data_IF_691486928955
#
_entry.id   IF_691486928955
#
_cell.length_a   1.000
_cell.length_b   1.000
_cell.length_c   1.000
_cell.angle_alpha   90.00
_cell.angle_beta   90.00
_cell.angle_gamma   90.00
#
_symmetry.space_group_name_H-M   'P 1'
#
loop_
_entity.id
_entity.type
_entity.pdbx_description
1 polymer ?
#
# COMPACT_ATOMS: atom_id res chain seq x y z
N UNK A 1 -11.71 -4.00 47.05
CA UNK A 1 -12.65 -4.50 46.65
C UNK A 1 -12.49 -5.33 45.51
N UNK A 2 -12.72 -6.48 45.64
CA UNK A 2 -12.97 -7.64 44.28
C UNK A 2 -14.06 -7.77 44.42
N UNK A 3 -14.77 -8.12 42.97
CA UNK A 3 -16.10 -8.99 42.77
C UNK A 3 -15.67 -9.96 42.02
N UNK A 4 -15.84 -11.08 42.98
CA UNK A 4 -16.09 -12.14 43.38
C UNK A 4 -16.51 -13.32 42.00
N UNK A 5 -15.71 -14.44 42.04
CA UNK A 5 -15.96 -15.74 41.71
C UNK A 5 -17.15 -16.09 41.70
N UNK A 6 -17.61 -16.88 41.49
CA UNK A 6 -19.16 -17.91 41.43
C UNK A 6 -19.57 -19.09 40.31
N UNK A 7 -18.79 -20.10 40.10
CA UNK A 7 -19.21 -20.98 41.29
C UNK A 7 -18.35 -22.46 41.25
N UNK A 8 -17.87 -23.02 42.36
CA UNK A 8 -17.53 -24.22 42.43
C UNK A 8 -18.66 -25.05 42.97
N UNK A 9 -18.91 -26.13 42.19
CA UNK A 9 -19.90 -26.89 42.48
C UNK A 9 -19.02 -28.35 42.72
N UNK A 10 -18.80 -29.27 43.60
CA UNK A 10 -18.30 -30.11 44.44
C UNK A 10 -19.63 -31.49 44.43
N UNK A 11 -19.33 -32.62 43.51
CA UNK A 11 -20.23 -33.32 43.46
C UNK A 11 -19.21 -35.20 43.74
N UNK A 12 -18.68 -34.86 44.78
CA UNK A 12 -18.37 -36.23 45.15
C UNK A 12 -19.92 -37.28 45.48
N UNK A 13 -19.48 -38.53 44.99
CA UNK A 13 -20.10 -39.75 45.16
C UNK A 13 -19.75 -40.53 44.56
N UNK A 14 -19.31 -41.55 46.09
CA UNK A 14 -18.26 -42.45 45.54
C UNK A 14 -19.56 -44.04 45.14
N UNK A 15 -18.54 -44.71 44.69
CA UNK A 15 -19.19 -46.03 44.34
C UNK A 15 -17.87 -46.82 43.61
N UNK A 16 -17.41 -47.61 44.34
CA UNK A 16 -16.73 -48.61 43.93
C UNK A 16 -17.20 -50.18 43.44
N UNK A 17 -17.17 -50.33 41.98
CA UNK A 17 -17.35 -51.77 41.81
C UNK A 17 -16.40 -52.18 40.62
N UNK A 18 -16.13 -52.77 40.74
CA UNK A 18 -14.91 -53.39 39.75
C UNK A 18 -14.57 -53.49 38.34
N UNK A 19 -13.89 -53.24 37.49
CA UNK A 19 -13.83 -53.76 36.02
C UNK A 19 -12.31 -53.58 35.65
N UNK A 20 -10.80 -54.80 35.64
CA UNK A 20 -9.96 -54.89 34.79
C UNK A 20 -10.22 -54.66 34.01
N UNK A 21 -9.99 -53.16 32.81
CA UNK A 21 -10.06 -53.28 31.53
C UNK A 21 -9.04 -52.38 30.66
N UNK A 22 -7.80 -53.18 30.50
CA UNK A 22 -7.21 -52.55 29.29
C UNK A 22 -6.09 -50.68 29.37
N UNK A 23 -4.64 -51.01 29.52
CA UNK A 23 -4.11 -50.18 29.10
C UNK A 23 -4.37 -49.61 27.65
N UNK A 24 -5.32 -48.67 28.11
CA UNK A 24 -5.52 -47.78 26.99
C UNK A 24 -4.68 -46.09 27.34
N UNK A 25 -3.17 -46.31 26.71
CA UNK A 25 -2.51 -44.85 26.77
C UNK A 25 -3.27 -44.23 26.05
N UNK A 26 -4.34 -43.23 27.32
CA UNK A 26 -4.80 -41.93 26.99
C UNK A 26 -3.88 -41.24 26.32
N UNK A 27 -3.21 -40.81 24.62
CA UNK A 27 -2.76 -40.19 24.23
C UNK A 27 -3.71 -38.96 24.11
N UNK A 28 -3.71 -38.24 24.95
CA UNK A 28 -4.20 -37.00 25.09
C UNK A 28 -3.37 -36.12 23.32
N UNK A 29 -4.22 -36.64 22.44
CA UNK A 29 -4.44 -35.66 20.88
C UNK A 29 -4.46 -34.11 21.16
N UNK A 30 -2.68 -33.37 21.26
CA UNK A 30 -2.90 -31.99 21.12
C UNK A 30 -3.25 -31.85 20.29
N UNK A 31 -4.21 -31.68 19.55
CA UNK A 31 -4.61 -31.33 18.26
C UNK A 31 -3.74 -29.67 18.38
N UNK A 32 -2.36 -30.14 17.45
CA UNK A 32 -1.83 -29.17 17.49
C UNK A 32 -2.67 -28.47 16.17
N UNK A 33 -3.05 -27.64 16.26
CA UNK A 33 -3.62 -26.58 14.98
C UNK A 33 -1.90 -26.54 13.86
N UNK A 34 -2.23 -27.19 13.18
CA UNK A 34 -1.39 -27.21 12.32
C UNK A 34 -1.72 -26.02 11.71
N UNK A 35 -1.44 -25.24 11.85
CA UNK A 35 -1.02 -23.93 10.93
C UNK A 35 -0.37 -23.71 9.11
N UNK A 36 0.37 -24.98 9.17
CA UNK A 36 1.27 -25.36 7.71
C UNK A 36 -0.14 -25.82 6.57
N UNK A 37 -1.67 -26.07 7.31
CA UNK A 37 -2.40 -26.55 6.46
C UNK A 37 -3.59 -25.24 5.60
N UNK A 38 -3.28 -24.43 6.79
CA UNK A 38 -4.49 -22.81 6.44
C UNK A 38 -3.99 -22.01 5.13
N UNK A 39 -5.12 -22.02 4.29
CA UNK A 39 -4.68 -21.39 2.79
C UNK A 39 -5.74 -20.17 3.30
N UNK A 40 -4.75 -18.94 2.69
CA UNK A 40 -5.46 -17.22 3.05
C UNK A 40 -5.87 -17.19 1.79
N UNK A 41 -6.87 -16.38 1.07
CA UNK A 41 -7.12 -15.71 -0.44
C UNK A 41 -7.21 -14.53 0.05
N UNK A 42 -6.05 -13.77 -0.26
CA UNK A 42 -6.00 -12.14 0.06
C UNK A 42 -5.97 -11.40 -1.13
N UNK A 43 -6.90 -9.98 -1.01
CA UNK A 43 -7.00 -9.21 -1.81
C UNK A 43 -5.73 -8.08 -2.06
N UNK A 44 -5.41 -7.49 -3.28
CA UNK A 44 -4.82 -6.45 -3.05
C UNK A 44 -5.52 -5.27 -4.38
N UNK A 45 -5.45 -4.49 -3.47
CA UNK A 45 -6.17 -3.34 -4.50
C UNK A 45 -4.98 -2.45 -4.43
N UNK A 46 -4.96 -1.69 -6.19
CA UNK A 46 -3.58 -1.00 -6.21
C UNK A 46 -4.69 0.43 -6.67
N UNK A 47 -3.40 1.54 -6.49
CA UNK A 47 -3.35 3.04 -7.11
C UNK A 47 -3.43 2.84 -8.50
N UNK A 48 -3.45 2.01 -9.45
CA UNK A 48 -3.06 2.19 -10.97
C UNK A 48 -3.96 0.97 -11.71
N UNK A 49 -3.96 1.69 -13.00
CA UNK A 49 -4.85 0.58 -13.97
C UNK A 49 -4.17 -0.40 -13.65
N UNK A 50 -5.03 -1.64 -14.36
CA UNK A 50 -4.46 -3.11 -14.93
C UNK A 50 -3.55 -3.32 -16.25
N UNK A 51 -2.84 -4.21 -15.49
CA UNK A 51 -1.19 -4.15 -16.21
C UNK A 51 -0.82 -3.03 -16.62
N UNK A 52 -0.69 -2.06 -15.79
CA UNK A 52 -0.01 -0.58 -15.87
C UNK A 52 1.23 -0.41 -15.82
N UNK A 53 2.23 -0.32 -17.21
CA UNK A 53 3.67 -0.47 -16.74
C UNK A 53 4.52 -0.30 -16.02
N UNK A 54 5.20 -1.59 -15.64
CA UNK A 54 6.29 -1.43 -13.91
C UNK A 54 5.41 -0.85 -13.08
N UNK A 55 4.79 -0.34 -12.78
CA UNK A 55 3.47 -0.10 -11.15
C UNK A 55 2.50 -1.53 -10.67
N UNK A 56 1.78 -1.30 -11.95
CA UNK A 56 0.60 -2.40 -12.41
C UNK A 56 1.16 -3.75 -12.01
N UNK A 57 2.00 -3.93 -13.29
CA UNK A 57 3.12 -5.19 -13.48
C UNK A 57 3.43 -5.71 -12.25
N UNK A 58 4.68 -4.77 -11.80
CA UNK A 58 5.08 -4.75 -10.63
C UNK A 58 3.81 -5.57 -9.11
N UNK A 59 2.56 -4.79 -8.91
CA UNK A 59 2.20 -5.24 -8.37
C UNK A 59 1.27 -7.07 -8.73
N UNK A 60 0.92 -6.87 -9.70
CA UNK A 60 1.24 -8.55 -10.25
C UNK A 60 2.02 -9.19 -9.57
N UNK A 61 3.04 -8.90 -10.10
CA UNK A 61 4.61 -9.55 -9.96
C UNK A 61 4.48 -10.09 -8.59
N UNK A 62 4.42 -8.84 -7.69
CA UNK A 62 4.76 -9.45 -5.93
C UNK A 62 3.37 -9.95 -5.11
N UNK A 63 2.48 -10.05 -6.23
CA UNK A 63 1.12 -10.99 -5.52
C UNK A 63 1.69 -12.55 -6.03
N UNK A 64 2.04 -12.93 -7.28
CA UNK A 64 2.87 -14.13 -7.94
C UNK A 64 3.81 -14.74 -6.63
N UNK A 65 4.89 -13.68 -6.81
CA UNK A 65 5.98 -14.08 -5.96
C UNK A 65 5.47 -14.66 -4.37
N UNK A 66 4.30 -13.64 -3.58
CA UNK A 66 3.51 -14.11 -2.41
C UNK A 66 3.24 -15.40 -2.14
N UNK A 67 2.38 -15.78 -3.47
CA UNK A 67 1.78 -17.05 -4.02
C UNK A 67 2.95 -18.08 -4.13
N UNK A 68 3.92 -17.98 -4.67
CA UNK A 68 5.01 -19.25 -4.81
C UNK A 68 5.68 -19.36 -3.72
N UNK A 69 6.16 -18.04 -3.41
CA UNK A 69 6.87 -18.51 -1.96
C UNK A 69 6.45 -19.36 -0.78
N UNK A 70 4.63 -18.82 -0.70
CA UNK A 70 3.87 -19.08 0.21
C UNK A 70 3.78 -20.68 -0.02
N UNK A 71 4.40 -21.71 -1.30
CA UNK A 71 3.93 -22.78 -1.48
C UNK A 71 2.85 -22.92 -1.41
N UNK A 72 1.68 -21.47 -2.31
CA UNK A 72 0.48 -21.51 -2.49
C UNK A 72 -0.75 -21.64 -1.24
N UNK A 73 -0.29 -21.23 -0.26
CA UNK A 73 -0.65 -20.87 0.30
C UNK A 73 -1.63 -19.89 0.88
N UNK A 74 -1.09 -18.76 0.27
CA UNK A 74 -1.59 -17.26 0.29
C UNK A 74 -1.42 -16.60 -0.87
N UNK A 75 -2.85 -16.94 -1.78
CA UNK A 75 -3.52 -16.53 -3.04
C UNK A 75 -3.54 -14.93 -3.01
N UNK A 76 -3.02 -14.21 -3.81
CA UNK A 76 -3.46 -13.42 -3.70
C UNK A 76 -3.97 -12.45 -5.33
N UNK A 77 -5.03 -12.00 -5.07
CA UNK A 77 -6.11 -11.76 -6.41
C UNK A 77 -5.98 -9.92 -6.13
N UNK A 78 -5.34 -9.52 -7.56
CA UNK A 78 -5.31 -8.29 -7.65
C UNK A 78 -6.43 -7.51 -8.14
N UNK A 79 -6.30 -6.44 -8.03
CA UNK A 79 -7.94 -5.40 -8.24
C UNK A 79 -7.07 -4.39 -8.56
N UNK A 80 -7.74 -3.92 -9.98
CA UNK A 80 -6.57 -2.37 -10.41
C UNK A 80 -7.33 -1.41 -9.84
N UNK A 81 -6.76 0.14 -10.38
CA UNK A 81 -7.86 0.99 -9.20
C UNK A 81 -8.75 1.16 -10.31
N UNK A 82 -9.98 1.57 -8.82
CA UNK A 82 -11.29 1.39 -9.40
C UNK A 82 -11.81 0.21 -9.61
N UNK A 83 -11.75 -0.81 -9.53
CA UNK A 83 -12.66 -2.49 -9.59
C UNK A 83 -13.05 -2.53 -8.45
N UNK A 84 -12.16 -2.28 -7.34
CA UNK A 84 -13.10 -2.58 -5.88
C UNK A 84 -13.11 -1.52 -5.02
N UNK A 85 -12.22 -0.27 -5.13
CA UNK A 85 -11.89 0.85 -4.18
C UNK A 85 -11.66 1.93 -5.17
N UNK A 86 -12.14 3.05 -5.25
CA UNK A 86 -11.24 4.02 -5.80
C UNK A 86 -9.58 4.20 -5.40
N UNK A 87 -9.01 4.24 -6.42
CA UNK A 87 -7.51 4.38 -6.64
C UNK A 87 -7.42 5.18 -5.48
N UNK A 88 -7.09 6.29 -5.25
CA UNK A 88 -6.68 7.27 -3.87
C UNK A 88 -7.51 6.71 -2.67
N UNK A 89 -8.07 5.71 -2.15
CA UNK A 89 -8.61 5.45 -0.87
C UNK A 89 -8.34 3.76 -1.09
N UNK A 90 -7.32 3.22 -1.52
CA UNK A 90 -6.19 2.12 -1.56
C UNK A 90 -5.66 1.76 0.43
N UNK A 91 -4.99 3.39 0.42
CA UNK A 91 -4.53 2.86 2.29
C UNK A 91 -5.82 2.90 3.07
N UNK A 92 -7.34 3.31 2.91
CA UNK A 92 -8.44 3.70 3.94
C UNK A 92 -8.81 2.00 3.99
N UNK A 93 -8.61 1.54 2.64
CA UNK A 93 -9.46 0.51 2.04
C UNK A 93 -8.72 -1.17 3.28
N UNK A 94 -7.17 -0.84 3.36
CA UNK A 94 -6.20 -1.32 3.58
C UNK A 94 -6.41 -1.21 5.57
N UNK A 95 -6.51 0.50 5.54
CA UNK A 95 -6.50 0.10 7.04
C UNK A 95 -7.71 -0.02 7.90
N UNK A 96 -9.10 -0.08 6.77
CA UNK A 96 -10.41 -0.57 7.83
C UNK A 96 -10.23 -2.15 7.53
N UNK A 97 -9.06 -3.16 6.80
CA UNK A 97 -8.65 -4.57 7.10
C UNK A 97 -10.28 -5.05 5.48
N UNK A 98 -10.39 -4.18 4.92
CA UNK A 98 -11.41 -4.43 3.93
C UNK A 98 -10.96 -5.63 2.66
N UNK A 99 -9.62 -5.12 3.00
CA UNK A 99 -8.68 -5.78 1.57
C UNK A 99 -7.77 -5.82 2.67
N UNK A 100 -6.58 -7.13 2.16
CA UNK A 100 -4.95 -7.54 2.91
C UNK A 100 -4.11 -6.78 2.39
N UNK A 101 -4.30 -6.21 1.12
CA UNK A 101 -3.12 -5.55 0.83
C UNK A 101 -3.46 -4.59 -0.34
N UNK A 102 -2.47 -3.58 0.26
CA UNK A 102 -2.58 -2.88 -0.68
C UNK A 102 -1.59 -1.83 -2.22
N UNK A 103 -1.19 -1.68 -2.66
CA UNK A 103 -0.22 -0.89 -3.34
C UNK A 103 -0.23 0.34 -4.65
N UNK A 104 0.53 0.98 -3.88
CA UNK A 104 0.52 2.64 -4.09
C UNK A 104 1.40 3.61 -4.21
N UNK A 105 1.38 4.38 -3.08
CA UNK A 105 2.04 5.82 -3.33
C UNK A 105 2.49 6.35 -2.33
N UNK A 106 3.30 6.26 -1.86
CA UNK A 106 3.23 7.10 0.18
C UNK A 106 2.59 8.14 0.41
N UNK A 107 3.89 9.23 -0.81
CA UNK A 107 2.85 10.57 -1.23
C UNK A 107 1.78 11.06 -1.12
N UNK A 108 0.89 9.80 -2.03
CA UNK A 108 -0.94 9.96 -2.11
C UNK A 108 -1.33 10.14 -0.57
N UNK A 109 -0.55 9.84 0.77
CA UNK A 109 -1.10 9.68 1.77
C UNK A 109 -1.13 10.60 2.62
N UNK A 110 -0.63 11.91 1.74
CA UNK A 110 0.07 12.72 2.78
C UNK A 110 -1.34 13.58 3.84
N UNK A 111 -2.33 13.55 3.21
CA UNK A 111 -3.74 13.67 4.65
C UNK A 111 -4.17 13.16 5.19
N UNK A 112 -3.35 12.02 5.61
CA UNK A 112 -3.38 10.90 6.18
C UNK A 112 -2.31 11.01 7.53
N UNK A 113 -0.77 11.18 7.04
CA UNK A 113 -0.10 11.70 7.73
C UNK A 113 1.01 12.60 6.82
N UNK A 114 1.07 13.56 7.10
CA UNK A 114 2.43 14.69 6.26
C UNK A 114 3.82 13.97 6.07
N UNK A 115 4.22 13.28 7.09
CA UNK A 115 5.29 12.04 6.85
C UNK A 115 5.13 11.10 5.88
N UNK A 116 4.36 11.09 5.50
CA UNK A 116 3.85 9.74 4.87
C UNK A 116 5.29 9.92 3.35
N UNK A 117 4.94 11.32 2.83
CA UNK A 117 5.27 11.52 1.67
C UNK A 117 7.33 11.42 1.78
N UNK A 118 7.79 11.85 2.77
CA UNK A 118 8.87 11.27 2.58
C UNK A 118 9.44 9.57 2.52
N UNK A 119 8.32 8.60 2.43
CA UNK A 119 8.62 7.15 1.87
C UNK A 119 8.50 6.67 0.43
N UNK A 120 8.56 8.44 0.16
CA UNK A 120 7.98 7.51 -1.48
C UNK A 120 9.03 9.07 -2.38
N UNK A 121 9.49 10.42 -2.40
CA UNK A 121 10.21 10.89 -2.72
C UNK A 121 10.22 12.48 -2.23
N UNK A 122 11.52 13.25 -1.92
CA UNK A 122 11.56 14.24 -1.60
C UNK A 122 11.89 15.37 -3.19
N UNK A 123 11.27 16.46 -3.46
CA UNK A 123 11.89 16.89 -4.08
C UNK A 123 13.62 17.21 -4.02
N UNK A 124 14.65 17.44 -5.00
CA UNK A 124 15.43 17.68 -4.39
C UNK A 124 16.27 16.38 -3.73
N UNK A 125 15.74 15.17 -3.28
CA UNK A 125 16.04 14.34 -2.56
C UNK A 125 16.42 12.96 -3.01
N UNK A 126 16.83 12.05 -2.37
CA UNK A 126 17.57 10.72 -2.90
C UNK A 126 17.53 10.17 -3.89
N UNK A 127 18.26 9.63 -4.57
CA UNK A 127 17.55 8.80 -5.94
C UNK A 127 17.67 7.53 -5.23
N UNK A 128 17.55 6.49 -6.38
CA UNK A 128 16.42 4.62 -5.92
C UNK A 128 17.72 4.49 -5.31
N UNK A 129 19.06 4.21 -5.19
CA UNK A 129 19.71 3.67 -4.38
C UNK A 129 20.19 3.73 -2.66
N UNK A 130 20.02 5.41 -2.99
CA UNK A 130 20.38 6.29 -1.82
C UNK A 130 19.09 6.09 -0.83
N UNK A 131 17.78 6.12 -1.37
CA UNK A 131 16.54 5.37 -1.23
C UNK A 131 16.14 4.41 0.09
N UNK A 132 16.65 3.54 -1.34
CA UNK A 132 16.64 1.84 -0.89
C UNK A 132 18.14 1.55 0.41
N UNK A 133 18.84 2.48 0.39
CA UNK A 133 19.83 2.13 1.69
C UNK A 133 19.81 2.82 2.70
N UNK A 134 18.83 4.05 2.58
CA UNK A 134 18.24 4.19 4.16
C UNK A 134 16.91 3.74 4.37
N UNK A 135 16.36 3.41 2.87
CA UNK A 135 14.96 2.51 4.03
C UNK A 135 15.65 0.97 4.42
N UNK A 136 16.84 0.47 3.89
CA UNK A 136 16.60 -0.53 4.36
C UNK A 136 18.20 -0.82 5.51
N UNK A 137 19.00 0.08 5.68
CA UNK A 137 19.90 0.02 6.39
C UNK A 137 19.62 1.61 7.11
N UNK A 138 19.64 2.54 6.89
CA UNK A 138 19.42 4.17 7.67
C UNK A 138 18.29 4.13 8.63
N UNK A 139 17.50 3.16 8.49
CA UNK A 139 16.61 3.44 9.69
C UNK A 139 14.71 3.96 9.69
N UNK A 140 15.15 3.97 7.60
CA UNK A 140 13.67 4.11 6.97
C UNK A 140 12.28 3.62 7.15
N UNK A 141 12.50 2.36 7.05
CA UNK A 141 11.97 1.40 7.29
C UNK A 141 10.71 1.21 9.03
N UNK A 142 11.20 1.88 9.84
CA UNK A 142 11.46 1.66 11.04
C UNK A 142 10.75 2.99 11.27
N UNK A 143 10.96 4.15 11.26
CA UNK A 143 10.38 5.14 10.98
C UNK A 143 8.89 5.51 10.07
N UNK A 144 9.02 4.61 8.75
CA UNK A 144 7.96 4.26 8.15
C UNK A 144 6.64 3.55 9.05
N UNK A 145 6.94 2.51 9.59
CA UNK A 145 6.16 1.87 10.69
C UNK A 145 5.68 2.98 11.74
N UNK A 146 6.49 3.42 12.58
CA UNK A 146 5.90 4.44 13.11
C UNK A 146 5.19 5.69 13.25
N UNK A 147 5.02 5.54 11.60
CA UNK A 147 3.90 6.40 10.78
C UNK A 147 2.77 5.70 10.55
N UNK A 148 2.90 4.58 10.25
CA UNK A 148 1.56 3.96 9.52
C UNK A 148 0.97 2.82 10.85
N UNK A 149 1.87 3.05 12.35
CA UNK A 149 1.06 2.02 13.21
C UNK A 149 -0.06 2.64 13.75
N UNK A 150 -0.65 3.50 13.46
CA UNK A 150 -1.65 4.56 14.18
C UNK A 150 -2.76 3.76 13.13
N UNK A 151 -2.69 3.38 11.54
CA UNK A 151 -3.36 2.90 11.25
C UNK A 151 -3.45 1.36 10.95
N UNK A 152 -2.79 0.83 11.53
CA UNK A 152 -2.79 -0.43 11.83
C UNK A 152 -2.32 -1.04 10.26
N UNK A 153 -1.16 -0.40 9.39
CA UNK A 153 -0.40 -1.08 8.32
C UNK A 153 0.78 -1.22 8.63
N UNK A 154 1.41 -2.42 8.17
CA UNK A 154 2.77 -2.55 7.81
C UNK A 154 2.84 -2.22 6.78
N UNK A 155 3.94 -1.09 6.60
CA UNK A 155 4.30 -0.75 5.27
C UNK A 155 5.75 -1.81 4.66
N UNK A 156 5.96 -1.79 3.54
CA UNK A 156 7.25 -2.36 2.30
C UNK A 156 7.08 -1.54 1.38
N UNK A 157 8.58 -1.34 1.21
CA UNK A 157 9.02 -0.83 -0.17
C UNK A 157 8.53 -1.74 -1.13
N UNK A 158 7.98 -1.64 -2.28
CA UNK A 158 7.88 -2.83 -3.31
C UNK A 158 8.38 -2.19 -5.07
N UNK A 159 8.75 -1.00 -5.02
CA UNK A 159 9.31 -0.39 -5.96
C UNK A 159 9.85 0.74 -6.19
N UNK A 160 10.75 1.24 -7.60
CA UNK A 160 11.10 2.53 -7.43
C UNK A 160 11.36 3.21 -8.90
N UNK A 161 10.81 4.30 -9.34
CA UNK A 161 10.76 4.67 -10.45
C UNK A 161 12.19 4.76 -11.21
N UNK A 162 13.05 4.96 -10.43
CA UNK A 162 14.08 5.89 -10.81
C UNK A 162 14.01 7.51 -10.76
N UNK A 163 14.82 7.97 -11.51
CA UNK A 163 14.65 9.84 -11.55
C UNK A 163 13.17 10.02 -12.96
N UNK A 164 12.16 10.74 -11.96
CA UNK A 164 11.39 10.74 -13.34
C UNK A 164 11.35 11.73 -13.97
N UNK A 165 10.90 11.93 -15.08
CA UNK A 165 10.93 13.22 -16.42
C UNK A 165 9.97 14.25 -15.33
N UNK A 166 10.20 15.75 -15.88
CA UNK A 166 9.85 17.15 -15.29
C UNK A 166 8.30 17.42 -15.84
N UNK A 167 7.51 16.36 -17.10
CA UNK A 167 6.22 16.45 -17.06
C UNK A 167 6.35 16.86 -18.37
N UNK A 168 5.01 16.96 -18.70
CA UNK A 168 4.02 17.03 -20.14
C UNK A 168 3.05 18.56 -19.89
N UNK A 169 3.59 19.63 -20.86
CA UNK A 169 3.25 21.19 -20.41
C UNK A 169 2.09 21.36 -22.35
N UNK A 170 1.45 22.23 -21.94
CA UNK A 170 0.84 22.67 -23.18
C UNK A 170 1.57 24.08 -23.84
N UNK A 171 2.13 24.56 -22.68
CA UNK A 171 3.03 25.46 -23.23
C UNK A 171 4.37 25.30 -22.62
N UNK A 172 5.31 26.49 -23.07
CA UNK A 172 6.52 25.97 -22.73
C UNK A 172 6.81 27.22 -21.14
N UNK A 173 7.81 26.42 -20.57
CA UNK A 173 8.38 26.96 -19.35
C UNK A 173 9.80 27.58 -19.39
N UNK A 174 9.80 28.54 -19.21
CA UNK A 174 11.10 29.24 -19.53
C UNK A 174 11.76 30.04 -18.43
N UNK A 175 11.19 30.61 -17.23
CA UNK A 175 11.11 31.29 -16.10
C UNK A 175 10.06 30.72 -14.83
N UNK A 176 10.40 31.34 -13.76
CA UNK A 176 9.34 30.61 -12.93
C UNK A 176 8.80 31.79 -13.13
N UNK A 177 8.26 32.55 -13.67
CA UNK A 177 6.95 33.51 -13.63
C UNK A 177 6.13 32.94 -14.73
N UNK A 178 6.87 31.51 -15.15
CA UNK A 178 5.61 30.78 -16.53
C UNK A 178 4.76 29.87 -15.37
N UNK A 179 5.45 29.78 -14.26
CA UNK A 179 4.55 28.80 -13.38
C UNK A 179 3.31 29.50 -12.77
N UNK A 180 3.30 30.74 -12.75
CA UNK A 180 2.30 31.83 -11.95
C UNK A 180 0.57 31.02 -12.45
N UNK A 181 -0.50 31.05 -11.98
CA UNK A 181 -1.62 30.03 -12.44
C UNK A 181 -1.48 29.05 -13.17
N UNK A 182 -0.54 28.32 -12.99
CA UNK A 182 -0.13 26.77 -13.94
C UNK A 182 -1.35 25.73 -13.59
N UNK A 183 -1.75 25.27 -13.29
CA UNK A 183 -2.91 24.32 -12.87
C UNK A 183 -2.41 22.86 -13.52
N UNK A 184 -1.54 22.53 -12.62
CA UNK A 184 -0.33 21.04 -12.71
C UNK A 184 -0.98 19.56 -12.25
N UNK A 185 -1.55 18.83 -12.82
CA UNK A 185 -1.54 17.68 -11.79
C UNK A 185 -0.16 17.22 -11.34
N UNK A 186 0.16 16.90 -10.32
CA UNK A 186 1.57 16.69 -9.51
C UNK A 186 1.27 16.40 -8.18
N UNK A 187 1.39 15.56 -7.76
CA UNK A 187 1.00 15.06 -6.25
C UNK A 187 2.57 15.20 -5.19
N UNK A 188 2.10 15.22 -3.82
CA UNK A 188 3.69 14.96 -2.83
C UNK A 188 3.87 16.18 -2.40
N UNK A 189 5.32 16.28 -1.95
CA UNK A 189 5.83 17.46 -1.88
C UNK A 189 6.23 18.30 -3.07
N UNK A 190 6.19 17.49 -3.95
CA UNK A 190 5.98 18.43 -5.94
C UNK A 190 5.06 19.59 -5.80
N UNK A 191 3.83 18.96 -5.27
CA UNK A 191 3.09 20.04 -5.11
C UNK A 191 2.89 21.36 -4.26
N UNK A 192 3.55 21.06 -3.20
CA UNK A 192 3.75 22.10 -2.16
C UNK A 192 5.25 23.10 -3.18
N UNK A 193 5.94 22.53 -3.48
CA UNK A 193 6.69 23.25 -4.01
C UNK A 193 6.27 24.23 -5.68
N UNK A 194 5.45 23.45 -5.97
CA UNK A 194 5.16 24.27 -7.59
C UNK A 194 3.84 25.42 -6.66
N UNK A 195 3.19 24.93 -5.64
CA UNK A 195 2.21 26.01 -5.41
C UNK A 195 2.60 27.21 -4.13
N UNK A 196 4.35 26.98 -3.75
CA UNK A 196 4.84 28.15 -3.51
C UNK A 196 4.93 28.80 -4.86
N UNK A 197 5.39 28.32 -5.53
CA UNK A 197 6.14 28.77 -6.89
C UNK A 197 5.28 29.79 -7.83
N UNK A 198 3.71 29.53 -7.05
CA UNK A 198 2.31 30.01 -8.00
C UNK A 198 1.76 29.38 -8.48
N UNK A 199 1.97 28.14 -8.93
CA UNK A 199 0.71 27.27 -9.64
C UNK A 199 -0.09 26.47 -8.70
N UNK A 200 -0.77 26.01 -9.54
CA UNK A 200 -2.17 25.38 -9.28
C UNK A 200 -1.57 23.54 -8.87
N UNK A 201 -1.63 23.23 -8.26
CA UNK A 201 -1.26 22.25 -7.67
C UNK A 201 -2.89 21.11 -7.93
N UNK A 202 -2.72 20.14 -8.48
CA UNK A 202 -4.21 19.22 -8.85
C UNK A 202 -3.67 17.73 -8.63
N UNK A 203 -4.65 17.26 -7.71
CA UNK A 203 -4.79 16.07 -7.62
C UNK A 203 -5.53 14.83 -8.32
N UNK A 204 -5.38 14.04 -9.11
CA UNK A 204 -5.91 13.23 -9.77
C UNK A 204 -5.31 11.53 -9.75
N UNK A 205 -7.01 10.59 -9.81
CA UNK A 205 -5.94 9.31 -10.23
C UNK A 205 -5.19 8.80 -11.84
N UNK A 206 -4.37 8.23 -11.91
CA UNK A 206 -3.85 7.88 -13.12
C UNK A 206 -4.62 7.94 -14.47
N UNK A 207 -5.65 7.40 -14.41
CA UNK A 207 -6.64 6.87 -15.13
C UNK A 207 -7.81 8.28 -15.84
N UNK A 208 -7.20 9.52 -15.02
CA UNK A 208 -7.93 10.74 -15.29
C UNK A 208 -7.25 12.07 -16.23
N UNK A 209 -6.00 11.58 -15.72
CA UNK A 209 -4.86 12.89 -16.57
C UNK A 209 -5.08 12.88 -18.06
N UNK A 210 -5.06 11.64 -18.35
CA UNK A 210 -5.23 12.28 -20.30
C UNK A 210 -6.79 12.92 -20.61
N UNK A 211 -7.50 12.69 -19.79
CA UNK A 211 -8.98 13.72 -20.35
C UNK A 211 -8.54 14.74 -19.31
N UNK A 212 -8.35 15.35 -18.45
CA UNK A 212 -8.16 16.42 -17.76
C UNK A 212 -7.40 17.26 -18.44
N UNK A 213 -6.26 16.85 -18.97
CA UNK A 213 -5.33 17.13 -20.02
C UNK A 213 -5.96 17.70 -21.51
N UNK A 214 -7.07 16.65 -22.30
CA UNK A 214 -7.06 17.24 -23.58
C UNK A 214 -8.61 18.27 -22.86
N UNK A 215 -8.68 18.58 -21.76
CA UNK A 215 -10.57 19.43 -21.91
C UNK A 215 -9.93 20.32 -21.20
N UNK A 216 -8.94 20.69 -20.53
CA UNK A 216 -8.18 21.99 -20.55
C UNK A 216 -8.51 21.93 -19.07
N UNK A 217 -9.07 21.23 -17.79
CA UNK A 217 -9.23 20.95 -16.58
C UNK A 217 -7.73 20.98 -16.06
N UNK A 218 -7.02 20.66 -16.55
CA UNK A 218 -5.38 21.00 -16.24
C UNK A 218 -4.39 21.36 -17.43
N UNK A 219 -3.62 22.21 -17.24
CA UNK A 219 -2.50 22.71 -18.23
C UNK A 219 -1.23 21.98 -18.05
N UNK A 220 -0.48 21.65 -17.36
CA UNK A 220 0.04 20.62 -17.35
C UNK A 220 0.15 19.33 -16.15
N UNK A 221 0.73 17.99 -16.31
CA UNK A 221 0.61 16.87 -15.75
C UNK A 221 2.67 16.27 -15.82
N UNK A 222 3.03 15.90 -14.63
CA UNK A 222 3.72 14.41 -14.48
C UNK A 222 3.21 13.32 -14.05
N UNK A 223 3.78 12.80 -14.33
CA UNK A 223 3.41 10.74 -14.38
C UNK A 223 4.60 10.60 -13.52
N UNK A 224 5.75 9.74 -14.41
CA UNK A 224 6.70 8.69 -14.69
C UNK A 224 7.99 9.33 -15.09
N UNK A 225 7.51 8.78 -16.50
CA UNK A 225 8.62 9.26 -17.54
C UNK A 225 8.22 8.55 -19.11
N UNK A 226 9.33 8.44 -19.72
CA UNK A 226 8.87 7.69 -21.15
C UNK A 226 7.67 6.59 -21.38
N UNK A 227 8.23 5.34 -20.47
CA UNK A 227 7.39 4.44 -20.68
C UNK A 227 6.16 4.36 -20.12
N UNK A 228 5.98 4.59 -19.33
CA UNK A 228 4.80 5.13 -18.46
C UNK A 228 3.51 6.05 -19.04
N UNK A 229 3.99 7.11 -19.68
CA UNK A 229 3.56 8.69 -19.94
C UNK A 229 3.33 8.27 -21.41
N UNK A 230 3.78 7.59 -22.13
CA UNK A 230 3.33 6.74 -23.68
C UNK A 230 2.30 5.49 -23.49
N UNK A 231 2.05 4.83 -21.89
CA UNK A 231 1.02 4.08 -22.09
C UNK A 231 -0.22 5.22 -22.05
N UNK A 232 -0.09 6.50 -20.90
CA UNK A 232 -0.94 7.34 -20.88
C UNK A 232 -1.59 8.33 -22.27
N UNK A 233 -0.74 8.23 -23.35
CA UNK A 233 -0.73 8.91 -24.38
C UNK A 233 -0.70 10.62 -23.79
N UNK A 234 -0.06 10.40 -23.54
CA UNK A 234 0.66 12.16 -22.59
C UNK A 234 1.17 13.13 -23.36
N UNK A 235 1.88 12.31 -24.85
CA UNK A 235 2.59 13.26 -25.67
C UNK A 235 1.26 14.26 -27.12
#
# INVERSE_FOLDING_TARGET
MKRRDFVKALGASAALAGGLSACGSEQKTTAGNDRSKETFNWKMVTTWPENFPGLGTGAARLAEMITTMSGGRIRVKVYAGGELVPPLETFDAVSRGTVELGHGAAYYWKGKSRAAQFFAAVPFGMNAQEMNAWLYYGGGIELWKKVYEPFGIIPAPAGNTGVQMGGWFNREIRSVADLDGLRMRIPGLGAEVLERAGGVPVTLPGGEIFTSLKTGVIDATEWVGPWNDLAFGLH
#
